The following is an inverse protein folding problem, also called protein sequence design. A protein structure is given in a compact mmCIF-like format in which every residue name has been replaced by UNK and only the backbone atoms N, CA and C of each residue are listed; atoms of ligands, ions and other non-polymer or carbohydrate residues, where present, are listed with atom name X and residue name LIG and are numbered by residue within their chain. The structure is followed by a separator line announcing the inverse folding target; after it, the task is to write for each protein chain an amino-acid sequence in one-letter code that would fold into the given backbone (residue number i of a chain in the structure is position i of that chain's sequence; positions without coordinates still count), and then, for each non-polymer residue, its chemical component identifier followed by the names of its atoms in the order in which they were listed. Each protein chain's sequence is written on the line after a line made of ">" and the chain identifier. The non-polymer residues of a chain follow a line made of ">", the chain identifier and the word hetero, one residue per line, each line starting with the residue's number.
data_IF_530236713101
#
_entry.id   IF_530236713101
#
_cell.length_a   1.000
_cell.length_b   1.000
_cell.length_c   1.000
_cell.angle_alpha   90.00
_cell.angle_beta   90.00
_cell.angle_gamma   90.00
#
_symmetry.space_group_name_H-M   'P 1'
#
loop_
_entity.id
_entity.type
_entity.pdbx_description
1 polymer ?
#
# COMPACT_ATOMS: atom_id res chain seq x y z
N UNK A 1 27.45 0.05 -4.92
CA UNK A 1 26.47 -0.55 -5.11
C UNK A 1 26.96 -2.15 -4.62
N UNK A 2 26.56 -2.94 -3.68
CA UNK A 2 27.29 -4.23 -3.39
C UNK A 2 26.44 -5.66 -5.05
N UNK A 3 27.21 -6.08 -5.44
CA UNK A 3 26.62 -7.06 -6.31
C UNK A 3 26.52 -8.22 -5.74
N UNK A 4 25.35 -8.84 -5.64
CA UNK A 4 24.90 -10.15 -5.09
C UNK A 4 24.20 -11.06 -6.42
N UNK A 5 25.16 -12.03 -6.31
CA UNK A 5 25.05 -13.16 -7.26
C UNK A 5 23.35 -14.04 -6.98
N UNK A 6 22.68 -13.71 -7.47
CA UNK A 6 21.29 -14.93 -7.98
C UNK A 6 21.54 -15.80 -8.34
N UNK A 7 21.42 -17.25 -8.01
CA UNK A 7 21.32 -18.24 -8.83
C UNK A 7 19.52 -18.60 -9.09
N UNK A 8 19.18 -18.50 -10.31
CA UNK A 8 17.72 -18.81 -10.26
C UNK A 8 17.50 -19.47 -11.35
N UNK A 9 16.77 -20.17 -11.10
CA UNK A 9 16.14 -21.73 -12.17
C UNK A 9 15.88 -21.45 -13.75
N UNK A 10 16.14 -21.94 -14.50
CA UNK A 10 16.02 -21.22 -15.87
C UNK A 10 14.98 -20.65 -16.55
N UNK A 11 13.74 -21.41 -16.24
CA UNK A 11 12.40 -21.24 -16.11
C UNK A 11 11.81 -19.31 -15.85
N UNK A 12 12.33 -19.06 -14.38
CA UNK A 12 12.68 -18.28 -13.85
C UNK A 12 13.56 -16.92 -14.51
N UNK A 13 14.35 -17.42 -14.89
CA UNK A 13 15.49 -16.46 -15.82
C UNK A 13 15.39 -15.80 -16.61
N UNK A 14 14.04 -17.01 -17.75
CA UNK A 14 13.25 -16.67 -18.99
C UNK A 14 12.42 -16.05 -18.95
N UNK A 15 11.77 -16.31 -17.65
CA UNK A 15 10.49 -15.15 -17.46
C UNK A 15 10.88 -13.45 -16.96
N UNK A 16 11.61 -13.46 -16.25
CA UNK A 16 12.28 -12.28 -15.93
C UNK A 16 12.99 -11.63 -17.42
N UNK A 17 13.44 -12.36 -18.14
CA UNK A 17 14.31 -11.76 -19.00
C UNK A 17 13.28 -11.24 -20.49
N UNK A 18 12.26 -12.05 -20.26
CA UNK A 18 10.87 -11.68 -21.11
C UNK A 18 10.00 -10.60 -20.43
N UNK A 19 10.21 -10.16 -19.47
CA UNK A 19 9.45 -9.07 -18.43
C UNK A 19 10.12 -7.65 -18.25
N UNK A 20 11.40 -7.74 -18.38
CA UNK A 20 12.04 -7.10 -17.90
C UNK A 20 12.44 -6.12 -19.58
N UNK A 21 12.43 -6.91 -20.82
CA UNK A 21 12.52 -6.86 -21.94
C UNK A 21 11.22 -6.15 -22.29
N UNK A 22 10.30 -6.26 -22.25
CA UNK A 22 8.91 -5.95 -22.15
C UNK A 22 8.43 -4.75 -21.71
N UNK A 23 9.24 -3.82 -20.43
CA UNK A 23 9.02 -2.73 -20.01
C UNK A 23 10.65 -2.10 -20.13
N UNK A 24 11.36 -2.78 -21.38
CA UNK A 24 12.55 -1.79 -21.76
C UNK A 24 13.39 -1.19 -20.77
N UNK A 25 13.52 -2.19 -19.67
CA UNK A 25 14.76 -2.33 -18.71
C UNK A 25 15.54 -3.57 -18.65
N UNK A 26 16.36 -3.62 -17.62
CA UNK A 26 17.72 -4.89 -17.32
C UNK A 26 16.50 -5.86 -16.57
N UNK A 27 17.46 -6.76 -16.03
CA UNK A 27 17.09 -7.63 -15.20
C UNK A 27 17.16 -7.39 -14.05
N UNK A 28 18.23 -6.73 -13.68
CA UNK A 28 18.72 -6.11 -12.33
C UNK A 28 18.06 -4.84 -11.64
N UNK A 29 17.23 -4.13 -12.66
CA UNK A 29 16.43 -3.33 -12.35
C UNK A 29 15.18 -3.21 -12.11
N UNK A 30 14.43 -4.37 -12.92
CA UNK A 30 13.21 -5.49 -12.80
C UNK A 30 13.36 -6.13 -11.18
N UNK A 31 14.44 -6.34 -10.85
CA UNK A 31 14.68 -7.60 -9.96
C UNK A 31 14.64 -6.19 -8.34
N UNK A 32 15.46 -5.28 -8.64
CA UNK A 32 15.50 -4.04 -7.55
C UNK A 32 14.20 -4.18 -6.88
N UNK A 33 13.02 -3.55 -8.30
CA UNK A 33 11.86 -2.79 -8.48
C UNK A 33 11.18 -3.77 -7.68
N UNK A 34 11.32 -5.32 -7.81
CA UNK A 34 10.24 -6.43 -7.62
C UNK A 34 10.77 -6.97 -6.12
N UNK A 35 11.57 -6.76 -5.38
CA UNK A 35 12.18 -6.39 -4.63
C UNK A 35 11.47 -5.65 -3.40
N UNK A 36 11.84 -4.45 -3.84
CA UNK A 36 10.95 -3.61 -2.82
C UNK A 36 9.67 -3.22 -2.68
N UNK A 37 9.19 -3.71 -4.37
CA UNK A 37 7.29 -4.30 -3.76
C UNK A 37 7.16 -5.64 -3.26
N UNK A 38 8.03 -6.32 -2.93
CA UNK A 38 7.30 -7.50 -2.09
C UNK A 38 7.70 -7.13 -0.80
N UNK A 39 9.30 -6.45 -0.39
CA UNK A 39 9.22 -6.23 0.87
C UNK A 39 7.95 -4.92 1.21
N UNK A 40 7.40 -4.17 0.75
CA UNK A 40 6.81 -2.96 0.39
C UNK A 40 4.93 -3.73 1.16
N UNK A 41 4.44 -4.79 0.09
CA UNK A 41 3.91 -5.68 0.49
C UNK A 41 3.19 -6.78 1.58
N UNK A 42 4.78 -6.85 1.75
CA UNK A 42 4.65 -7.71 3.17
C UNK A 42 4.67 -6.96 4.60
N UNK A 43 5.32 -5.74 4.74
CA UNK A 43 5.71 -4.57 5.59
C UNK A 43 4.03 -3.91 5.71
N UNK A 44 3.19 -3.74 4.42
CA UNK A 44 1.93 -2.81 4.45
C UNK A 44 0.69 -4.19 5.30
N UNK A 45 1.02 -5.86 5.00
CA UNK A 45 0.35 -6.67 5.17
C UNK A 45 0.30 -6.16 6.95
N UNK A 46 1.68 -6.75 7.59
CA UNK A 46 1.98 -6.61 9.19
C UNK A 46 1.49 -5.56 9.65
N UNK A 47 1.49 -4.38 8.89
CA UNK A 47 1.19 -2.58 9.64
C UNK A 47 -0.49 -3.03 9.77
N UNK A 48 -1.51 -2.95 8.93
CA UNK A 48 -2.74 -3.59 8.79
C UNK A 48 -2.85 -4.58 9.95
N UNK A 49 -2.48 -5.74 10.16
CA UNK A 49 -2.42 -6.46 11.82
C UNK A 49 -2.69 -5.85 12.47
N UNK A 50 -1.16 -5.31 12.93
CA UNK A 50 -0.97 -4.62 13.91
C UNK A 50 -1.83 -3.40 13.86
N UNK A 51 -2.67 -2.71 13.12
CA UNK A 51 -3.44 -1.84 13.45
C UNK A 51 -4.94 -2.31 14.01
N UNK A 52 -5.01 -3.11 13.22
CA UNK A 52 -6.17 -4.44 13.25
C UNK A 52 -6.62 -4.48 15.39
N UNK A 53 -5.10 -5.30 15.60
CA UNK A 53 -5.07 -5.66 16.51
C UNK A 53 -5.37 -4.52 17.68
N UNK A 54 -5.02 -3.38 17.62
CA UNK A 54 -5.29 -1.65 18.48
C UNK A 54 -6.75 -1.29 17.66
N UNK A 55 -7.59 -2.08 17.61
CA UNK A 55 -9.03 -1.57 17.14
C UNK A 55 -9.92 -1.57 17.45
N UNK A 56 -10.51 -0.72 18.30
CA UNK A 56 -11.87 -0.81 18.91
C UNK A 56 -13.05 -0.77 17.86
N UNK A 57 -13.42 -2.03 17.29
CA UNK A 57 -14.70 -2.57 16.92
C UNK A 57 -15.64 -1.49 17.14
N UNK A 58 -16.01 -1.21 18.68
CA UNK A 58 -17.37 -0.74 19.13
C UNK A 58 -17.06 0.86 18.75
N UNK A 59 -16.21 1.06 18.98
CA UNK A 59 -16.02 2.79 18.72
C UNK A 59 -16.28 2.86 16.68
N UNK A 60 -15.66 1.77 16.28
CA UNK A 60 -15.84 2.42 15.06
C UNK A 60 -17.34 1.99 14.24
N UNK A 61 -18.17 0.92 15.36
CA UNK A 61 -19.37 1.05 14.61
C UNK A 61 -20.18 2.12 15.50
N UNK A 62 -19.81 2.49 16.22
CA UNK A 62 -20.71 4.02 16.90
C UNK A 62 -20.26 4.70 15.93
N UNK A 63 -19.48 4.73 15.76
CA UNK A 63 -18.87 6.35 14.48
C UNK A 63 -19.71 6.11 12.99
N UNK A 64 -19.84 4.64 12.61
CA UNK A 64 -20.57 4.14 11.60
C UNK A 64 -22.10 4.51 11.80
N UNK A 65 -22.86 4.21 12.82
CA UNK A 65 -23.95 4.13 13.34
C UNK A 65 -24.43 5.75 13.43
N UNK A 66 -23.27 6.65 13.09
CA UNK A 66 -23.92 8.41 12.94
C UNK A 66 -23.80 8.81 11.66
N UNK A 67 -23.85 7.62 10.06
CA UNK A 67 -24.00 7.95 9.10
C UNK A 67 -25.61 7.81 8.63
N UNK A 68 -26.23 8.77 8.26
CA UNK A 68 -27.22 8.67 8.14
C UNK A 68 -27.38 7.96 6.75
N UNK A 69 -29.16 7.73 6.58
CA UNK A 69 -29.55 7.51 4.94
C UNK A 69 -29.78 8.28 4.02
N UNK A 70 -29.28 9.18 4.44
CA UNK A 70 -29.80 10.58 3.57
C UNK A 70 -28.61 10.52 2.55
N UNK A 71 -29.27 10.69 1.18
CA UNK A 71 -28.26 10.65 0.23
C UNK A 71 -27.37 11.75 0.33
N UNK A 72 -26.21 11.49 -0.22
CA UNK A 72 -24.84 12.19 -0.69
C UNK A 72 -24.92 13.23 -1.06
N UNK A 73 -24.31 14.18 -0.11
CA UNK A 73 -24.81 15.88 -0.50
C UNK A 73 -23.67 16.06 -1.94
N UNK A 74 -24.52 16.35 -3.05
CA UNK A 74 -23.71 16.78 -4.24
C UNK A 74 -22.31 18.31 -3.56
N UNK A 75 -20.92 17.87 -3.65
CA UNK A 75 -20.04 18.75 -3.47
C UNK A 75 -20.08 18.72 -1.86
N UNK A 76 -20.20 17.97 -1.22
CA UNK A 76 -19.81 17.43 0.31
C UNK A 76 -18.14 16.83 0.02
N UNK A 77 -17.86 18.21 0.84
CA UNK A 77 -16.32 18.60 1.00
C UNK A 77 -15.98 18.64 2.71
N UNK A 78 -14.62 17.98 2.71
CA UNK A 78 -14.15 17.98 4.29
C UNK A 78 -13.56 19.53 4.79
N UNK A 79 -14.38 20.53 4.76
CA UNK A 79 -14.36 22.10 5.26
C UNK A 79 -13.95 21.93 6.44
N UNK A 80 -12.69 21.44 6.83
CA UNK A 80 -12.20 21.44 7.96
C UNK A 80 -12.19 22.58 8.64
N UNK A 81 -12.71 22.40 10.58
CA UNK A 81 -12.93 23.53 10.89
C UNK A 81 -11.86 24.52 10.99
N UNK A 82 -12.12 26.24 11.03
CA UNK A 82 -10.28 26.78 11.27
C UNK A 82 -10.84 26.93 12.46
N UNK A 83 -9.30 26.28 13.24
CA UNK A 83 -8.86 26.12 14.83
C UNK A 83 -8.89 27.50 14.89
N UNK A 84 -10.04 27.58 15.70
CA UNK A 84 -9.82 28.81 17.01
C UNK A 84 -8.83 28.91 17.48
N UNK A 85 -7.94 30.23 17.76
CA UNK A 85 -6.84 30.46 18.23
C UNK A 85 -7.38 30.86 19.38
N UNK A 86 -7.14 30.00 20.87
CA UNK A 86 -7.17 30.26 22.47
C UNK A 86 -6.15 31.91 22.28
N UNK A 87 -7.15 32.81 22.41
CA UNK A 87 -6.23 33.70 23.34
C UNK A 87 -6.71 33.65 24.86
#
# INVERSE_FOLDING_TARGET
>A
MSNYALRLPESLKQAAKRIAAADDTTMNQFFVVAIAEKISAMETAQFFEKRAASADTSAAQAAWDKVGDQAPIADDHWTKPLRKRAT
#
